data_IF_688867132284
#
_entry.id   IF_688867132284
#
_cell.length_a   1.000
_cell.length_b   1.000
_cell.length_c   1.000
_cell.angle_alpha   90.00
_cell.angle_beta   90.00
_cell.angle_gamma   90.00
#
_symmetry.space_group_name_H-M   'P 1'
#
loop_
_entity.id
_entity.type
_entity.pdbx_description
1 polymer ?
#
# COMPACT_ATOMS: atom_id res chain seq x y z
N UNK A 1 19.07 -23.76 -6.85
CA UNK A 1 19.71 -22.82 -7.41
C UNK A 1 20.29 -22.32 -6.55
N UNK A 2 21.83 -21.59 -6.44
CA UNK A 2 23.09 -21.34 -5.92
C UNK A 2 22.56 -19.87 -6.67
N UNK A 3 23.11 -18.85 -5.33
CA UNK A 3 22.86 -17.04 -5.98
C UNK A 3 25.04 -16.73 -5.77
N UNK A 4 24.75 -16.01 -7.12
CA UNK A 4 25.91 -14.94 -7.13
C UNK A 4 26.55 -14.59 -6.11
N UNK A 5 27.67 -13.75 -5.76
CA UNK A 5 28.33 -13.15 -5.07
C UNK A 5 27.58 -12.19 -4.22
N UNK A 6 26.87 -11.40 -5.41
CA UNK A 6 26.17 -10.18 -5.38
C UNK A 6 24.80 -10.47 -4.81
N UNK A 7 24.25 -11.11 -4.96
CA UNK A 7 23.00 -11.74 -4.33
C UNK A 7 22.97 -11.77 -3.14
N UNK A 8 24.38 -13.11 -3.00
CA UNK A 8 24.67 -13.39 -1.66
C UNK A 8 24.75 -12.48 -0.53
N UNK A 9 25.51 -11.35 -0.66
CA UNK A 9 25.79 -10.19 -0.23
C UNK A 9 24.34 -9.34 0.03
N UNK A 10 23.66 -9.43 -0.86
CA UNK A 10 22.01 -8.64 -0.84
C UNK A 10 21.19 -9.24 0.02
N UNK A 11 21.71 -10.78 0.24
CA UNK A 11 20.40 -11.34 1.15
C UNK A 11 21.04 -11.29 2.55
N UNK A 12 22.73 -11.40 2.65
CA UNK A 12 22.67 -11.34 4.15
C UNK A 12 22.65 -10.14 4.80
N UNK A 13 23.41 -9.09 4.16
CA UNK A 13 23.56 -7.74 4.28
C UNK A 13 22.51 -7.49 5.78
N UNK A 14 22.92 -6.73 7.02
CA UNK A 14 22.06 -6.43 8.23
C UNK A 14 22.24 -5.33 8.56
N UNK A 15 23.13 -4.03 7.54
CA UNK A 15 23.66 -2.81 7.89
C UNK A 15 22.62 -1.47 8.52
N UNK A 16 21.44 -2.11 7.94
CA UNK A 16 20.55 -0.82 7.65
C UNK A 16 19.72 -1.19 7.13
N UNK A 17 19.24 0.44 6.26
CA UNK A 17 18.59 0.50 4.73
C UNK A 17 19.73 -0.35 3.57
N UNK A 18 18.40 -1.26 2.49
CA UNK A 18 19.60 -1.33 1.51
C UNK A 18 18.64 -1.20 0.33
N UNK A 19 19.33 -0.62 -0.47
CA UNK A 19 18.69 -0.17 -1.98
C UNK A 19 19.48 -1.64 -2.93
N UNK A 20 18.91 -2.56 -3.26
CA UNK A 20 19.16 -3.43 -4.22
C UNK A 20 18.83 -3.03 -5.85
N UNK A 21 19.71 -2.43 -7.04
CA UNK A 21 19.44 -2.06 -7.90
C UNK A 21 20.13 -3.33 -8.88
N UNK A 22 19.10 -3.60 -9.87
CA UNK A 22 19.44 -5.06 -10.88
C UNK A 22 18.50 -5.20 -12.01
N UNK A 23 19.15 -4.85 -13.20
CA UNK A 23 18.07 -4.87 -14.42
C UNK A 23 16.94 -5.93 -14.75
N UNK A 24 16.62 -5.90 -15.74
CA UNK A 24 15.83 -6.68 -15.69
C UNK A 24 16.28 -8.10 -16.08
N UNK A 25 15.63 -9.65 -15.49
CA UNK A 25 16.01 -10.78 -15.58
C UNK A 25 17.31 -11.22 -14.78
N UNK A 26 17.72 -10.33 -13.33
CA UNK A 26 18.96 -10.07 -12.86
C UNK A 26 18.40 -10.55 -11.51
N UNK A 27 17.43 -11.51 -11.38
CA UNK A 27 16.82 -12.08 -10.18
C UNK A 27 16.26 -11.15 -9.29
N UNK A 28 16.03 -10.44 -8.89
CA UNK A 28 15.42 -9.42 -8.39
C UNK A 28 14.08 -9.80 -7.22
N UNK A 29 13.25 -11.27 -7.89
CA UNK A 29 12.66 -11.67 -7.00
C UNK A 29 13.42 -12.51 -6.00
N UNK A 30 14.37 -13.28 -6.48
CA UNK A 30 15.02 -14.10 -6.21
C UNK A 30 15.89 -14.06 -5.21
N UNK A 31 16.18 -12.61 -4.69
CA UNK A 31 17.11 -11.98 -4.17
C UNK A 31 16.33 -11.68 -3.05
N UNK A 32 14.96 -11.37 -3.06
CA UNK A 32 13.72 -10.94 -2.06
C UNK A 32 13.51 -12.20 -1.56
N UNK A 33 13.18 -13.60 -1.56
CA UNK A 33 12.75 -14.76 -1.50
C UNK A 33 14.05 -15.31 -1.14
N UNK A 34 14.78 -15.24 -0.89
CA UNK A 34 16.06 -15.78 -0.50
C UNK A 34 16.76 -14.58 0.37
N UNK A 35 16.36 -13.59 0.56
CA UNK A 35 16.31 -12.81 1.91
C UNK A 35 15.51 -13.03 2.90
N UNK A 36 14.51 -13.15 2.55
CA UNK A 36 13.17 -13.93 3.36
C UNK A 36 13.78 -15.12 3.96
N UNK A 37 14.02 -15.75 3.43
CA UNK A 37 14.36 -17.37 4.06
C UNK A 37 15.41 -17.50 4.61
N UNK A 38 16.44 -16.58 4.40
CA UNK A 38 17.35 -16.56 5.23
C UNK A 38 17.19 -15.75 6.96
N UNK A 39 16.18 -14.71 6.93
CA UNK A 39 16.09 -13.56 7.91
C UNK A 39 15.56 -15.23 8.71
N UNK A 40 14.51 -16.22 8.19
CA UNK A 40 13.52 -16.76 9.06
C UNK A 40 14.46 -17.71 9.56
N UNK A 41 15.79 -18.54 9.10
CA UNK A 41 16.84 -19.41 9.25
C UNK A 41 17.47 -18.62 10.45
N UNK A 42 17.60 -17.41 10.23
CA UNK A 42 18.31 -16.47 11.72
C UNK A 42 17.62 -16.47 12.68
N UNK A 43 16.42 -16.66 12.99
CA UNK A 43 15.28 -17.17 13.85
C UNK A 43 14.39 -15.74 13.63
N UNK A 44 13.99 -15.14 12.84
CA UNK A 44 13.14 -14.13 12.87
C UNK A 44 11.65 -14.55 12.88
N UNK A 45 10.69 -13.84 13.43
CA UNK A 45 9.30 -14.61 13.22
C UNK A 45 8.93 -14.17 12.06
N UNK A 46 8.05 -14.91 11.75
CA UNK A 46 7.68 -14.33 10.25
C UNK A 46 6.62 -13.41 10.15
N UNK A 47 5.92 -13.87 11.41
CA UNK A 47 4.94 -12.56 11.26
C UNK A 47 5.76 -10.61 11.85
N UNK A 48 6.99 -10.85 11.75
CA UNK A 48 7.91 -9.60 12.30
C UNK A 48 7.95 -9.25 10.51
N UNK A 49 7.93 -9.95 9.51
CA UNK A 49 8.55 -9.85 8.01
C UNK A 49 7.35 -9.43 7.73
N UNK A 50 7.44 -8.48 6.72
CA UNK A 50 6.97 -7.80 5.48
C UNK A 50 7.37 -7.82 4.20
N UNK A 51 6.66 -8.04 2.93
CA UNK A 51 7.11 -8.43 1.69
C UNK A 51 5.79 -8.17 0.54
N UNK A 52 6.73 -7.23 -0.07
CA UNK A 52 5.30 -6.39 -0.85
C UNK A 52 5.71 -6.61 -2.15
N UNK A 53 5.14 -6.87 -2.95
CA UNK A 53 5.01 -5.90 -4.50
C UNK A 53 4.16 -5.88 -4.73
N UNK A 54 3.53 -5.34 -6.26
CA UNK A 54 3.09 -4.65 -7.40
C UNK A 54 1.70 -5.64 -7.71
N UNK A 55 1.50 -6.68 -8.17
CA UNK A 55 0.66 -7.86 -8.52
C UNK A 55 0.92 -8.85 -7.36
N UNK A 56 -0.85 -9.03 -7.63
CA UNK A 56 -1.38 -10.77 -6.97
C UNK A 56 -0.46 -11.89 -7.57
N UNK A 57 -0.39 -11.86 -8.26
CA UNK A 57 0.36 -13.25 -8.83
C UNK A 57 1.93 -13.46 -8.52
N UNK A 58 2.97 -12.38 -8.54
CA UNK A 58 4.12 -11.92 -7.75
C UNK A 58 4.26 -12.24 -6.12
N UNK A 59 3.11 -11.87 -5.60
CA UNK A 59 2.60 -12.06 -4.86
C UNK A 59 2.82 -13.43 -4.14
N UNK A 60 1.80 -14.11 -4.61
CA UNK A 60 1.43 -15.88 -4.60
C UNK A 60 2.51 -16.43 -5.02
N UNK A 61 3.56 -15.93 -6.06
CA UNK A 61 4.70 -16.71 -6.37
C UNK A 61 5.54 -16.30 -5.24
N UNK A 62 5.64 -15.41 -4.98
CA UNK A 62 6.72 -15.06 -4.15
C UNK A 62 6.69 -16.10 -2.73
N UNK A 63 5.38 -16.10 -2.64
CA UNK A 63 5.19 -17.11 -1.14
C UNK A 63 5.35 -18.44 -1.22
N UNK A 64 4.97 -18.59 -2.37
CA UNK A 64 5.24 -20.32 -3.07
C UNK A 64 6.76 -20.25 -2.93
N UNK A 65 7.52 -19.95 -3.17
CA UNK A 65 9.34 -19.71 -3.75
C UNK A 65 9.43 -19.90 -1.86
N UNK A 66 8.92 -18.92 -1.06
CA UNK A 66 9.96 -18.88 0.28
C UNK A 66 9.46 -20.15 1.17
N UNK A 67 7.86 -20.34 1.13
CA UNK A 67 7.54 -21.47 1.50
C UNK A 67 8.21 -23.18 1.28
N UNK A 68 8.83 -23.13 -0.41
CA UNK A 68 9.77 -24.11 -0.74
C UNK A 68 11.23 -24.05 -0.37
N UNK A 69 11.67 -22.56 -0.19
CA UNK A 69 13.29 -22.46 0.19
C UNK A 69 13.15 -22.72 1.76
N UNK A 70 12.04 -22.03 2.82
CA UNK A 70 11.80 -23.10 4.01
C UNK A 70 11.46 -24.51 3.89
N UNK A 71 11.39 -25.34 3.35
CA UNK A 71 10.73 -26.73 3.51
C UNK A 71 9.30 -27.14 3.85
N UNK A 72 8.84 -25.75 3.68
CA UNK A 72 6.81 -26.02 4.08
C UNK A 72 6.81 -26.02 5.46
N UNK A 73 7.78 -25.14 6.04
CA UNK A 73 7.46 -24.83 8.15
C UNK A 73 6.14 -23.81 7.76
N UNK A 74 5.22 -24.44 9.00
CA UNK A 74 3.76 -24.39 9.35
C UNK A 74 3.74 -23.02 9.22
N UNK A 75 4.28 -22.34 9.85
CA UNK A 75 4.35 -20.68 10.82
C UNK A 75 4.90 -19.80 9.47
N UNK A 76 5.15 -20.15 8.17
CA UNK A 76 5.10 -19.07 6.92
C UNK A 76 4.10 -18.68 6.66
N UNK A 77 2.36 -19.06 7.16
CA UNK A 77 1.36 -18.87 6.64
C UNK A 77 1.20 -17.00 7.40
N UNK A 78 2.06 -16.81 8.58
CA UNK A 78 2.31 -15.66 9.38
C UNK A 78 2.14 -14.15 9.12
N UNK A 79 3.69 -14.87 7.78
CA UNK A 79 4.56 -13.79 7.26
C UNK A 79 3.04 -13.18 6.17
N UNK A 80 3.33 -11.37 6.30
CA UNK A 80 2.88 -10.49 5.57
C UNK A 80 3.38 -10.52 3.80
N UNK A 81 2.86 -11.17 2.99
CA UNK A 81 2.81 -11.34 1.49
C UNK A 81 2.20 -10.75 0.84
N UNK A 82 2.32 -9.44 0.14
CA UNK A 82 1.42 -8.61 -0.17
C UNK A 82 1.27 -8.09 -1.33
N UNK A 83 0.31 -7.26 -2.14
CA UNK A 83 0.59 -6.35 -2.65
C UNK A 83 -0.11 -5.23 -1.51
N UNK A 84 0.67 -3.64 -2.32
CA UNK A 84 0.45 -2.75 -1.20
C UNK A 84 -1.01 -2.82 -0.98
N UNK A 85 -2.10 -2.64 -1.63
CA UNK A 85 -3.67 -2.62 -1.58
C UNK A 85 -3.93 -3.40 -0.78
N UNK A 86 -3.22 -4.61 -0.84
CA UNK A 86 -3.38 -6.11 0.34
C UNK A 86 -3.59 -5.88 1.43
N UNK A 87 -2.01 -5.91 1.67
CA UNK A 87 -1.68 -5.10 3.04
C UNK A 87 -2.79 -3.94 3.64
N UNK A 88 -3.01 -2.93 3.09
CA UNK A 88 -3.91 -1.74 3.42
C UNK A 88 -5.00 -2.54 3.72
N UNK A 89 -5.79 -3.00 2.86
CA UNK A 89 -7.43 -4.18 2.81
C UNK A 89 -6.95 -4.16 4.52
N UNK A 90 -6.17 -6.01 4.44
CA UNK A 90 -5.58 -6.25 5.39
C UNK A 90 -5.87 -5.42 6.75
N UNK A 91 -4.57 -4.63 6.88
CA UNK A 91 -5.06 -3.21 8.44
C UNK A 91 -6.51 -2.59 8.30
N UNK A 92 -7.17 -1.87 7.42
CA UNK A 92 -8.48 -1.31 7.48
C UNK A 92 -9.44 -2.25 7.79
N UNK A 93 -9.04 -3.92 7.33
CA UNK A 93 -10.40 -5.12 8.04
C UNK A 93 -10.21 -4.90 9.62
N UNK A 94 -8.98 -4.57 9.75
CA UNK A 94 -8.44 -4.78 11.67
C UNK A 94 -8.76 -3.93 12.51
N UNK A 95 -8.62 -2.16 11.79
CA UNK A 95 -8.37 -0.77 12.71
C UNK A 95 -8.87 0.48 11.73
N UNK A 96 -9.90 -0.20 10.70
CA UNK A 96 -10.31 0.99 9.78
C UNK A 96 -11.38 1.48 10.54
N UNK A 97 -12.35 0.94 11.59
CA UNK A 97 -13.24 2.15 12.12
C UNK A 97 -12.74 3.31 12.74
N UNK A 98 -11.49 3.37 13.06
CA UNK A 98 -10.86 4.40 13.41
C UNK A 98 -10.87 5.47 12.33
N UNK A 99 -10.72 5.30 11.16
CA UNK A 99 -11.13 6.14 9.73
C UNK A 99 -12.37 6.01 8.91
N UNK A 100 -13.18 5.66 9.81
CA UNK A 100 -14.80 5.43 9.38
C UNK A 100 -15.18 3.95 8.28
N UNK A 101 -14.45 3.41 8.55
CA UNK A 101 -14.75 2.19 7.51
C UNK A 101 -14.80 0.90 8.52
N UNK A 102 -16.21 0.36 8.30
CA UNK A 102 -15.78 -1.26 9.33
C UNK A 102 -15.05 -2.29 8.99
N UNK A 103 -15.40 -3.46 9.56
CA UNK A 103 -14.66 -4.24 9.07
C UNK A 103 -14.63 -5.54 7.89
N UNK A 104 -16.16 -4.83 7.66
CA UNK A 104 -16.78 -5.35 6.24
C UNK A 104 -17.04 -4.71 5.15
N UNK A 105 -16.41 -3.66 4.95
CA UNK A 105 -16.28 -2.74 3.95
C UNK A 105 -16.00 -3.11 2.25
N UNK A 106 -16.84 -2.81 1.60
CA UNK A 106 -16.85 -3.39 0.26
C UNK A 106 -15.55 -2.70 -0.37
N UNK A 107 -15.00 -3.44 -1.37
CA UNK A 107 -13.89 -2.89 -2.13
C UNK A 107 -14.48 -2.23 -3.77
N UNK A 108 -14.26 -1.42 -4.15
CA UNK A 108 -14.73 -0.99 -5.80
C UNK A 108 -14.05 -1.23 -6.61
N UNK A 109 -14.34 -1.76 -7.18
CA UNK A 109 -13.65 -2.24 -8.43
C UNK A 109 -13.83 -0.88 -9.84
N UNK A 110 -12.99 -0.96 -11.14
CA UNK A 110 -13.13 0.06 -11.70
C UNK A 110 -14.49 0.23 -12.46
N UNK A 111 -15.43 -0.61 -12.66
CA UNK A 111 -16.14 -1.10 -13.03
C UNK A 111 -17.24 -0.01 -12.10
N UNK A 112 -17.87 -0.53 -10.78
CA UNK A 112 -18.25 -0.12 -9.58
C UNK A 112 -18.02 1.27 -9.84
N UNK A 113 -16.71 1.56 -9.39
CA UNK A 113 -16.48 3.54 -9.36
C UNK A 113 -17.09 4.28 -10.44
N UNK A 114 -16.79 3.45 -11.77
CA UNK A 114 -17.45 4.07 -13.29
C UNK A 114 -18.88 4.18 -12.99
N UNK A 115 -19.16 3.29 -12.52
CA UNK A 115 -21.29 3.36 -12.50
C UNK A 115 -21.16 4.23 -11.16
N UNK A 116 -20.96 4.62 -10.33
CA UNK A 116 -21.08 5.23 -8.89
C UNK A 116 -20.83 6.60 -9.44
N UNK A 117 -19.70 6.87 -10.22
CA UNK A 117 -19.87 8.53 -10.70
C UNK A 117 -20.50 8.60 -11.55
N UNK A 118 -21.02 8.19 -12.36
CA UNK A 118 -22.26 8.30 -13.41
C UNK A 118 -23.59 8.72 -12.17
N UNK A 119 -23.20 7.79 -11.32
CA UNK A 119 -25.15 8.25 -10.66
C UNK A 119 -24.83 9.85 -9.70
N UNK A 120 -23.14 9.83 -9.45
CA UNK A 120 -23.30 11.30 -9.00
C UNK A 120 -23.43 12.56 -9.89
N UNK A 121 -22.98 12.22 -11.11
CA UNK A 121 -23.32 12.85 -12.53
C UNK A 121 -24.21 13.76 -12.46
N UNK A 122 -25.32 12.78 -12.66
CA UNK A 122 -26.90 12.80 -12.67
C UNK A 122 -27.12 13.87 -11.21
N UNK A 123 -26.83 12.91 -10.20
CA UNK A 123 -27.28 14.07 -9.03
C UNK A 123 -26.72 15.69 -8.93
N UNK A 124 -25.76 15.93 -9.59
CA UNK A 124 -25.40 16.83 -9.51
C UNK A 124 -25.92 17.78 -10.57
N UNK A 125 -26.68 17.24 -11.68
CA UNK A 125 -27.44 17.79 -12.77
C UNK A 125 -25.36 18.30 -13.92
N UNK A 126 -25.02 17.45 -13.93
CA UNK A 126 -23.59 17.22 -14.78
C UNK A 126 -23.71 16.31 -16.06
N UNK A 127 -23.31 17.10 -17.25
CA UNK A 127 -23.39 16.49 -18.25
C UNK A 127 -22.18 15.43 -18.68
N UNK A 128 -22.59 14.49 -18.43
CA UNK A 128 -21.53 12.87 -18.75
C UNK A 128 -20.61 12.95 -20.28
N UNK A 129 -21.43 13.43 -21.28
CA UNK A 129 -20.40 14.12 -22.42
C UNK A 129 -19.15 15.34 -22.27
N UNK A 130 -19.63 16.01 -21.77
CA UNK A 130 -18.73 17.20 -21.53
C UNK A 130 -18.10 16.76 -19.89
N UNK A 131 -17.91 16.23 -19.51
CA UNK A 131 -17.10 15.38 -18.51
C UNK A 131 -17.08 14.17 -17.59
N UNK A 132 -16.62 13.44 -18.46
CA UNK A 132 -16.72 12.26 -18.71
C UNK A 132 -15.93 11.36 -17.07
N UNK A 133 -16.63 10.59 -16.73
CA UNK A 133 -16.33 10.04 -15.70
C UNK A 133 -15.04 8.80 -15.24
N UNK A 134 -14.65 8.36 -16.88
CA UNK A 134 -13.07 8.53 -16.55
C UNK A 134 -12.42 9.45 -16.17
N UNK A 135 -12.63 10.29 -16.92
CA UNK A 135 -11.46 11.68 -16.77
C UNK A 135 -11.55 12.09 -15.08
N UNK A 136 -12.76 12.59 -14.53
CA UNK A 136 -13.03 12.74 -13.36
C UNK A 136 -12.04 11.60 -12.26
N UNK A 137 -12.70 10.44 -12.13
CA UNK A 137 -12.22 9.94 -11.40
C UNK A 137 -10.19 9.47 -11.73
N UNK A 138 -9.73 9.73 -12.92
CA UNK A 138 -8.23 9.63 -13.40
C UNK A 138 -8.21 11.15 -12.44
N UNK A 139 -8.38 12.09 -12.39
CA UNK A 139 -7.75 13.13 -11.59
C UNK A 139 -8.10 12.64 -10.07
N UNK A 140 -9.12 12.13 -9.61
CA UNK A 140 -9.32 11.72 -8.41
C UNK A 140 -7.52 10.71 -7.99
N UNK A 141 -7.82 9.71 -9.18
CA UNK A 141 -6.63 8.74 -8.82
C UNK A 141 -5.36 9.46 -8.54
N UNK A 142 -4.79 10.11 -9.24
CA UNK A 142 -3.48 11.27 -9.49
C UNK A 142 -3.68 11.37 -8.15
N UNK A 143 -4.51 12.37 -7.42
CA UNK A 143 -4.72 12.75 -6.22
C UNK A 143 -4.39 11.62 -5.17
N UNK A 144 -5.35 11.06 -4.92
CA UNK A 144 -4.64 9.91 -4.03
C UNK A 144 -3.56 9.38 -3.83
N UNK A 145 -3.21 8.79 -5.09
CA UNK A 145 -1.69 8.42 -5.44
C UNK A 145 -0.68 9.48 -4.89
N UNK A 146 -0.92 10.49 -4.47
CA UNK A 146 -0.03 11.94 -3.76
C UNK A 146 -0.60 12.07 -2.09
N UNK A 147 -1.65 11.16 -2.22
CA UNK A 147 -1.57 11.40 -0.77
C UNK A 147 -3.07 12.43 -0.62
N UNK A 148 -3.47 13.02 -1.35
CA UNK A 148 -4.42 14.49 -1.54
C UNK A 148 -5.81 13.84 -2.02
N UNK A 149 -6.25 15.03 -1.73
CA UNK A 149 -7.77 14.77 -2.40
C UNK A 149 -8.28 16.08 -3.54
N UNK A 150 -9.86 16.02 -3.70
CA UNK A 150 -9.97 16.69 -4.53
C UNK A 150 -10.04 17.90 -4.13
N UNK A 151 -9.79 18.83 -2.73
CA UNK A 151 -9.72 19.86 -3.14
C UNK A 151 -8.06 20.61 -3.81
N UNK A 152 -7.09 19.34 -4.00
CA UNK A 152 -5.70 19.41 -4.42
C UNK A 152 -5.57 19.64 -5.78
N UNK A 153 -7.18 19.42 -6.44
CA UNK A 153 -7.18 19.33 -7.75
C UNK A 153 -6.00 20.45 -8.67
N UNK A 154 -6.28 21.97 -8.13
CA UNK A 154 -5.69 22.90 -8.58
C UNK A 154 -4.18 22.39 -8.47
N UNK A 155 -3.40 22.26 -7.69
CA UNK A 155 -2.14 22.19 -7.52
C UNK A 155 -1.55 20.75 -8.27
N UNK A 156 -2.79 20.02 -8.80
CA UNK A 156 -2.29 19.18 -9.72
C UNK A 156 -2.49 19.10 -11.25
N UNK A 157 -2.64 20.51 -11.36
CA UNK A 157 -2.72 20.98 -13.10
C UNK A 157 -4.13 20.96 -13.35
N UNK A 158 -5.14 21.22 -12.75
CA UNK A 158 -6.40 20.88 -13.24
C UNK A 158 -7.02 22.37 -13.04
N UNK A 159 -7.33 22.88 -13.94
CA UNK A 159 -7.90 24.40 -14.86
C UNK A 159 -9.05 24.19 -14.51
N UNK A 160 -9.25 25.80 -14.72
CA UNK A 160 -10.78 26.09 -15.02
C UNK A 160 -10.73 25.83 -16.60
N UNK A 161 -12.10 25.38 -17.19
CA UNK A 161 -13.35 25.60 -16.54
C UNK A 161 -13.97 23.94 -15.53
N UNK A 162 -12.90 23.15 -15.91
CA UNK A 162 -13.20 21.68 -15.56
C UNK A 162 -12.71 21.63 -13.98
N UNK A 163 -12.15 22.21 -13.35
CA UNK A 163 -11.36 22.65 -11.70
C UNK A 163 -12.38 22.54 -11.27
N UNK A 164 -13.71 23.48 -11.27
CA UNK A 164 -14.75 22.98 -10.01
C UNK A 164 -15.49 21.86 -10.26
N UNK A 165 -15.88 21.69 -11.41
CA UNK A 165 -16.70 20.79 -11.86
C UNK A 165 -15.96 19.41 -11.19
N UNK A 166 -15.17 18.83 -11.23
CA UNK A 166 -14.47 17.94 -10.66
C UNK A 166 -14.24 18.16 -9.63
N UNK A 167 -13.66 18.63 -8.70
CA UNK A 167 -14.03 19.20 -7.08
C UNK A 167 -15.15 18.62 -7.09
N UNK A 168 -16.83 19.24 -7.38
CA UNK A 168 -17.63 19.08 -6.80
C UNK A 168 -18.21 17.59 -6.92
N UNK A 169 -17.88 16.82 -8.12
CA UNK A 169 -18.36 15.49 -7.98
C UNK A 169 -17.48 15.09 -7.28
N UNK A 170 -16.25 14.66 -7.80
CA UNK A 170 -15.19 14.06 -6.88
C UNK A 170 -15.24 14.01 -5.00
N UNK A 171 -16.04 15.33 -4.53
CA UNK A 171 -16.34 15.46 -3.30
C UNK A 171 -17.40 14.51 -2.99
N UNK A 172 -18.41 14.64 -3.83
CA UNK A 172 -20.02 13.68 -3.80
C UNK A 172 -19.71 12.23 -4.01
N UNK A 173 -18.61 11.96 -4.70
CA UNK A 173 -18.34 10.29 -5.05
C UNK A 173 -17.44 9.89 -3.61
N UNK A 174 -16.69 10.52 -3.17
CA UNK A 174 -16.24 10.32 -1.94
C UNK A 174 -17.51 9.62 -0.92
N UNK A 175 -18.62 10.97 -0.69
CA UNK A 175 -19.17 10.81 0.49
C UNK A 175 -20.39 9.43 0.17
N UNK A 176 -20.52 9.66 -1.26
CA UNK A 176 -21.03 8.19 -1.71
C UNK A 176 -20.57 6.89 -1.30
N UNK A 177 -19.24 6.87 -1.49
CA UNK A 177 -18.24 5.71 -1.12
C UNK A 177 -18.46 5.47 0.64
N UNK A 178 -17.80 6.55 0.91
CA UNK A 178 -18.30 6.23 2.76
C UNK A 178 -19.91 6.09 3.10
N UNK A 179 -20.82 6.26 2.42
CA UNK A 179 -21.86 5.97 3.18
C UNK A 179 -22.27 4.86 2.72
N UNK A 180 -21.42 3.88 1.52
CA UNK A 180 -21.50 3.08 1.44
C UNK A 180 -20.73 1.69 2.24
N UNK A 181 -20.19 2.65 3.13
CA UNK A 181 -19.04 1.34 3.45
C UNK A 181 -18.40 0.89 2.50
N UNK A 182 -18.03 2.05 1.38
CA UNK A 182 -16.94 1.13 0.44
C UNK A 182 -15.77 1.77 0.76
N UNK A 183 -14.67 1.87 -0.01
CA UNK A 183 -13.28 2.21 -0.37
C UNK A 183 -13.34 2.13 -1.50
N UNK A 184 -12.10 2.77 -2.83
CA UNK A 184 -11.89 1.91 -3.93
C UNK A 184 -10.54 1.71 -3.81
N UNK A 185 -9.40 1.71 -4.30
CA UNK A 185 -7.88 1.02 -4.69
C UNK A 185 -7.17 2.26 -4.26
N UNK A 186 -7.45 3.65 -4.69
CA UNK A 186 -6.72 4.67 -3.81
C UNK A 186 -6.96 4.86 -2.37
N UNK A 187 -8.30 4.94 -1.85
CA UNK A 187 -9.28 5.30 -0.51
C UNK A 187 -8.09 3.62 0.51
N UNK A 188 -7.79 2.78 -0.37
CA UNK A 188 -7.11 1.95 0.70
C UNK A 188 -5.69 2.50 1.02
N UNK A 189 -4.96 3.13 0.04
CA UNK A 189 -3.68 3.39 0.40
C UNK A 189 -4.13 4.70 1.39
N UNK A 190 -4.79 5.94 1.21
CA UNK A 190 -4.53 7.00 1.42
C UNK A 190 -5.38 6.84 3.16
N UNK A 191 -6.20 6.02 3.07
CA UNK A 191 -6.89 5.44 4.90
C UNK A 191 -6.51 4.59 5.44
N UNK A 192 -5.52 3.82 5.12
CA UNK A 192 -4.26 2.93 5.67
C UNK A 192 -3.05 4.19 6.14
N UNK A 193 -2.71 4.76 5.10
CA UNK A 193 -1.63 5.85 5.88
C UNK A 193 -2.08 7.04 6.89
N UNK A 194 -3.56 7.67 6.67
CA UNK A 194 -4.42 8.08 7.93
C UNK A 194 -4.11 7.37 8.59
N UNK A 195 -4.71 6.49 8.82
CA UNK A 195 -4.76 5.86 10.41
C UNK A 195 -3.94 5.48 10.83
N UNK A 196 -2.31 5.31 10.46
CA UNK A 196 -0.90 5.08 10.77
C UNK A 196 0.08 6.39 10.98
N UNK A 197 -0.60 7.52 10.23
CA UNK A 197 -0.28 9.27 10.83
C UNK A 197 -1.10 9.53 12.20
N UNK A 198 -2.32 9.17 12.15
CA UNK A 198 -3.11 10.07 13.49
C UNK A 198 -3.13 8.95 14.68
N UNK A 199 -2.18 7.59 14.33
CA UNK A 199 -1.95 7.09 15.65
C UNK A 199 -0.51 7.81 16.00
N UNK A 200 -0.05 8.34 15.37
CA UNK A 200 1.23 8.77 15.74
C UNK A 200 1.47 10.31 16.21
N UNK A 201 0.57 10.78 16.03
CA UNK A 201 0.44 11.97 16.89
C UNK A 201 -0.32 12.07 17.88
N UNK A 202 -1.51 10.97 18.44
CA UNK A 202 -1.90 10.38 19.50
C UNK A 202 -1.11 10.38 20.73
N UNK A 203 -0.53 11.26 21.66
CA UNK A 203 0.19 10.95 22.82
C UNK A 203 1.60 10.31 22.75
N UNK A 204 2.49 11.47 21.71
CA UNK A 204 4.16 11.55 22.71
C UNK A 204 3.99 11.39 24.28
N UNK A 205 4.52 10.13 24.89
CA UNK A 205 4.95 10.26 26.29
C UNK A 205 4.02 9.78 26.97
N UNK A 206 2.47 9.23 26.94
CA UNK A 206 2.10 8.76 27.45
C UNK A 206 1.59 7.16 27.50
N UNK A 207 1.72 6.34 29.32
CA UNK A 207 1.85 5.37 29.11
C UNK A 207 0.49 4.82 28.22
N UNK A 208 -0.56 5.00 27.67
CA UNK A 208 -1.79 4.73 27.40
C UNK A 208 -0.91 4.74 25.50
N UNK A 209 0.26 5.00 25.00
CA UNK A 209 0.26 4.96 23.87
C UNK A 209 0.49 3.66 23.35
N UNK A 210 1.02 2.94 24.31
CA UNK A 210 1.74 1.71 24.33
C UNK A 210 0.82 0.35 24.07
N UNK A 211 -0.50 1.06 24.66
CA UNK A 211 -1.46 -0.05 24.41
C UNK A 211 -2.43 0.14 22.96
N UNK A 212 -2.18 1.28 22.14
CA UNK A 212 -2.61 1.75 20.86
C UNK A 212 -2.10 0.48 20.01
N UNK A 213 -3.30 -0.58 19.02
CA UNK A 213 -2.85 -1.57 18.03
C UNK A 213 -2.09 -1.48 16.99
N UNK A 214 -2.51 -0.11 16.48
CA UNK A 214 -1.97 1.13 15.22
C UNK A 214 -0.59 1.08 15.58
N UNK A 215 -0.45 1.97 17.28
CA UNK A 215 1.16 1.68 17.18
C UNK A 215 1.91 1.14 17.06
N UNK A 216 1.60 -0.02 18.12
CA UNK A 216 2.36 -1.41 18.26
C UNK A 216 2.07 -2.40 16.85
N UNK A 217 1.45 -1.89 15.27
CA UNK A 217 1.66 -2.02 14.06
C UNK A 217 2.72 -1.42 13.55
N UNK A 218 3.22 -0.06 13.60
CA UNK A 218 4.43 0.24 12.83
C UNK A 218 5.75 -0.20 14.14
N UNK A 219 5.64 -0.60 14.98
CA UNK A 219 6.51 -1.19 15.23
C UNK A 219 6.72 -2.93 15.00
N UNK A 220 5.45 -3.46 14.53
CA UNK A 220 5.31 -4.95 13.95
C UNK A 220 6.82 -5.64 13.26
N UNK A 221 6.60 -4.79 12.67
CA UNK A 221 8.20 -4.98 11.70
C UNK A 221 9.46 -4.99 11.75
N UNK A 222 10.11 -5.92 11.74
CA UNK A 222 11.59 -5.51 11.93
C UNK A 222 11.73 -5.69 10.87
N UNK A 223 11.53 -6.27 9.46
CA UNK A 223 11.65 -6.44 8.39
C UNK A 223 10.69 -6.06 7.10
N UNK A 224 11.49 -4.96 6.32
CA UNK A 224 10.52 -4.87 5.51
C UNK A 224 11.12 -4.84 4.10
N UNK A 225 10.63 -5.68 3.03
CA UNK A 225 11.28 -6.10 1.78
C UNK A 225 10.45 -5.72 0.44
N UNK A 226 10.60 -4.96 0.06
CA UNK A 226 9.74 -4.36 -1.21
C UNK A 226 10.34 -4.81 -2.31
N UNK A 227 9.87 -4.93 -3.38
CA UNK A 227 10.13 -5.28 -5.04
C UNK A 227 9.31 -4.42 -6.03
N UNK A 228 10.10 -4.52 -6.72
CA UNK A 228 9.79 -3.22 -8.32
C UNK A 228 9.10 -1.73 -7.24
N UNK A 229 10.39 -1.62 -6.49
CA UNK A 229 10.39 -0.34 -5.70
C UNK A 229 10.10 1.12 -6.87
N UNK A 230 10.74 1.05 -8.10
CA UNK A 230 10.59 1.98 -8.84
C UNK A 230 9.03 2.46 -9.68
N UNK A 231 8.06 1.49 -9.33
CA UNK A 231 6.96 1.74 -9.56
C UNK A 231 6.03 2.31 -8.35
N UNK A 232 7.00 3.00 -7.44
CA UNK A 232 6.31 3.30 -6.18
C UNK A 232 5.89 4.74 -6.04
N UNK A 233 4.42 5.25 -5.69
CA UNK A 233 4.15 6.12 -5.62
C UNK A 233 4.19 7.09 -4.40
N UNK A 234 3.89 8.37 -3.87
CA UNK A 234 4.37 9.01 -2.88
C UNK A 234 3.51 8.59 -1.73
N UNK A 235 2.60 7.93 -1.82
CA UNK A 235 1.12 7.47 -0.52
C UNK A 235 2.29 6.06 -0.03
N UNK A 236 2.22 5.36 -1.42
CA UNK A 236 3.03 3.89 -1.00
C UNK A 236 4.47 3.99 -0.56
N UNK A 237 5.07 5.36 -0.71
CA UNK A 237 6.74 5.28 0.08
C UNK A 237 6.16 5.39 1.39
N UNK A 238 5.69 6.93 1.55
CA UNK A 238 4.88 7.04 3.13
C UNK A 238 4.10 5.87 3.82
N UNK A 239 3.49 5.06 2.84
CA UNK A 239 3.45 3.66 3.79
C UNK A 239 4.27 2.91 4.48
N UNK A 240 5.50 2.82 3.66
CA UNK A 240 6.44 2.10 3.97
C UNK A 240 7.29 2.29 4.93
N UNK A 241 7.27 3.72 4.96
CA UNK A 241 8.08 4.77 5.80
C UNK A 241 7.16 4.51 7.35
N UNK A 242 5.94 4.46 7.73
CA UNK A 242 5.43 4.58 8.51
C UNK A 242 5.42 3.11 9.37
N UNK A 243 5.57 2.06 8.53
CA UNK A 243 5.37 0.85 8.50
C UNK A 243 6.48 0.53 9.00
N UNK A 244 7.53 0.96 8.47
CA UNK A 244 9.15 1.04 8.01
C UNK A 244 9.76 2.05 9.96
N UNK A 245 9.26 2.32 10.74
CA UNK A 245 10.22 3.34 11.53
C UNK A 245 11.18 2.88 12.13
N UNK A 246 10.82 0.92 12.38
CA UNK A 246 12.24 0.79 13.19
C UNK A 246 12.87 -0.61 12.61
N UNK A 247 12.45 -0.93 10.90
CA UNK A 247 12.22 -1.50 10.33
C UNK A 247 13.81 -1.76 9.65
N UNK A 248 14.56 -2.79 9.77
CA UNK A 248 15.24 -2.82 8.32
C UNK A 248 14.64 -3.32 7.19
N UNK A 249 15.10 -2.09 5.81
CA UNK A 249 14.15 -1.61 4.80
C UNK A 249 15.25 -2.66 3.78
N UNK A 250 14.70 -3.41 3.04
CA UNK A 250 15.16 -3.95 1.88
C UNK A 250 14.57 -3.41 0.55
N UNK A 251 14.72 -2.67 -0.65
CA UNK A 251 14.13 -2.30 -1.19
C UNK A 251 14.93 -2.91 -2.76
N UNK A 252 13.49 -3.47 -3.91
CA UNK A 252 15.05 -3.70 -4.87
C UNK A 252 13.77 -3.47 -6.31
N UNK A 253 14.64 -2.47 -7.26
CA UNK A 253 14.39 -2.28 -7.98
C UNK A 253 15.35 -1.81 -9.59
N UNK A 254 14.34 -1.52 -10.52
CA UNK A 254 15.40 -1.08 -11.77
C UNK A 254 15.77 0.55 -11.73
N UNK A 255 17.25 0.61 -12.18
CA UNK A 255 17.62 2.32 -12.81
C UNK A 255 16.78 3.14 -14.09
N UNK A 256 16.20 1.96 -14.89
CA UNK A 256 15.81 2.50 -16.09
C UNK A 256 14.74 3.36 -16.22
#
# INVERSE_FOLDING_TARGET
>A
MSLNSEQEAAVRYRGGPLLVLAGAGTGKTRVITHRVAALLEEGVPPWRILAVTFTNKAAGEMRERIAELCQERDDIRELWVGTFHSICARILRRWGTAVGLSSNFSIYDTADQKSLMKQVLRELNIDEQRYPPRALLGHLDKAKNQGLGPRDFKRLGVQEPVLRVAQRACERYEERLRFADAADFGDLLVLAVRLLDEAGESAPGSQLADLDPVLKLRRRFLHIVVDEFQDTNPVQAKLVALLGDRAELCVVGDDD
#
